data_IF_984322618562
#
_entry.id   IF_984322618562
#
_cell.length_a   1.000
_cell.length_b   1.000
_cell.length_c   1.000
_cell.angle_alpha   90.00
_cell.angle_beta   90.00
_cell.angle_gamma   90.00
#
_symmetry.space_group_name_H-M   'P 1'
#
loop_
_entity.id
_entity.type
_entity.pdbx_description
1 polymer ?
#
# COMPACT_ATOMS: atom_id res chain seq x y z
N UNK A 1 -72.96 47.46 -36.90
CA UNK A 1 -72.67 49.05 -35.56
C UNK A 1 -71.54 48.66 -34.59
N UNK A 2 -70.67 49.09 -34.24
CA UNK A 2 -69.76 49.40 -32.92
C UNK A 2 -70.01 48.35 -31.99
N UNK A 3 -69.20 47.79 -31.25
CA UNK A 3 -67.84 48.33 -30.28
C UNK A 3 -67.17 46.90 -29.99
N UNK A 4 -65.91 46.95 -30.08
CA UNK A 4 -64.91 47.24 -28.99
C UNK A 4 -64.74 46.77 -27.53
N UNK A 5 -63.91 45.71 -26.97
CA UNK A 5 -62.50 45.92 -26.94
C UNK A 5 -61.64 44.84 -26.30
N UNK A 6 -60.49 44.62 -26.24
CA UNK A 6 -59.50 44.21 -25.36
C UNK A 6 -59.91 42.97 -24.25
N UNK A 7 -58.92 41.87 -24.37
CA UNK A 7 -57.19 42.04 -23.96
C UNK A 7 -56.86 42.35 -22.65
N UNK A 8 -56.05 40.70 -22.02
CA UNK A 8 -54.89 40.61 -21.14
C UNK A 8 -54.76 39.22 -21.32
N UNK A 9 -53.40 39.55 -21.57
CA UNK A 9 -52.32 38.14 -21.00
C UNK A 9 -51.58 38.76 -20.06
N UNK A 10 -50.71 38.09 -19.21
CA UNK A 10 -49.70 38.08 -18.14
C UNK A 10 -49.60 36.79 -18.20
N UNK A 11 -48.84 36.37 -17.98
CA UNK A 11 -46.83 36.25 -17.62
C UNK A 11 -47.13 35.14 -16.51
N UNK A 12 -46.96 33.79 -16.66
CA UNK A 12 -46.28 32.73 -15.52
C UNK A 12 -44.83 32.49 -15.96
N UNK A 13 -44.18 33.35 -15.23
CA UNK A 13 -43.12 33.52 -15.15
C UNK A 13 -42.46 32.12 -14.75
N UNK A 14 -41.36 31.06 -15.89
CA UNK A 14 -40.82 30.17 -15.29
C UNK A 14 -39.44 30.77 -14.79
N UNK A 15 -39.32 30.73 -13.46
CA UNK A 15 -38.15 30.64 -12.38
C UNK A 15 -37.27 29.43 -12.73
N UNK A 16 -36.55 29.19 -14.32
CA UNK A 16 -35.34 28.21 -14.46
C UNK A 16 -34.35 28.64 -13.64
N UNK A 17 -34.25 27.81 -12.11
CA UNK A 17 -32.91 27.68 -11.18
C UNK A 17 -31.70 26.91 -12.01
N UNK A 18 -31.09 28.04 -12.39
CA UNK A 18 -29.61 27.35 -12.82
C UNK A 18 -28.74 27.00 -11.83
N UNK A 19 -28.75 25.60 -11.60
CA UNK A 19 -28.01 25.05 -10.05
C UNK A 19 -26.79 24.79 -11.39
N UNK A 20 -25.63 25.26 -11.44
CA UNK A 20 -24.27 25.57 -11.36
C UNK A 20 -23.29 23.39 -11.47
N UNK A 21 -24.16 23.07 -12.01
CA UNK A 21 -22.96 21.20 -11.79
C UNK A 21 -21.87 21.46 -11.97
N UNK A 22 -21.43 21.72 -10.51
CA UNK A 22 -20.16 21.30 -10.36
C UNK A 22 -19.75 20.04 -11.06
N UNK A 23 -19.47 19.63 -11.67
CA UNK A 23 -18.48 18.58 -12.53
C UNK A 23 -17.41 18.66 -11.38
N UNK A 24 -17.30 17.91 -10.51
CA UNK A 24 -16.16 17.61 -9.41
C UNK A 24 -16.03 16.30 -10.58
N UNK A 25 -15.14 16.46 -11.33
CA UNK A 25 -14.15 15.58 -12.17
C UNK A 25 -13.17 14.99 -10.90
N UNK A 26 -13.55 14.25 -10.29
CA UNK A 26 -12.78 13.56 -9.34
C UNK A 26 -11.94 13.02 -10.35
N UNK A 27 -10.73 13.10 -10.77
CA UNK A 27 -9.49 13.02 -11.16
C UNK A 27 -8.87 12.00 -10.13
N UNK A 28 -9.18 10.92 -10.55
CA UNK A 28 -8.97 9.70 -9.94
C UNK A 28 -7.41 9.32 -10.56
N UNK A 29 -6.65 9.62 -9.39
CA UNK A 29 -5.21 9.87 -9.48
C UNK A 29 -4.72 8.84 -10.13
N UNK A 30 -4.68 8.07 -11.57
CA UNK A 30 -3.75 7.12 -11.70
C UNK A 30 -2.45 7.08 -11.33
N UNK A 31 -2.09 8.03 -10.72
CA UNK A 31 -0.53 8.17 -10.54
C UNK A 31 -0.27 8.08 -9.03
N UNK A 32 0.85 7.35 -8.40
CA UNK A 32 1.25 7.89 -7.11
C UNK A 32 2.57 7.38 -6.94
N UNK A 33 3.03 8.33 -6.25
CA UNK A 33 4.81 7.69 -5.87
C UNK A 33 4.70 6.80 -5.47
N UNK A 34 6.23 6.10 -6.00
CA UNK A 34 6.41 4.71 -5.68
C UNK A 34 7.85 4.30 -6.08
N UNK A 35 8.39 3.09 -6.38
CA UNK A 35 8.90 2.69 -6.65
C UNK A 35 8.89 1.06 -7.23
N UNK A 36 9.72 0.62 -8.28
CA UNK A 36 10.05 -0.37 -9.16
C UNK A 36 10.94 -0.77 -8.67
N UNK A 37 11.12 -2.47 -8.21
CA UNK A 37 12.11 -3.09 -7.89
C UNK A 37 12.60 -3.85 -9.50
N UNK A 38 13.46 -3.99 -10.08
CA UNK A 38 13.31 -4.73 -11.13
C UNK A 38 14.36 -6.47 -10.67
N UNK A 39 14.01 -7.37 -11.25
CA UNK A 39 14.54 -9.17 -11.21
C UNK A 39 16.10 -8.76 -10.90
N UNK A 40 16.93 -7.94 -11.70
CA UNK A 40 18.53 -7.65 -11.60
C UNK A 40 18.51 -6.48 -10.07
N UNK A 41 17.38 -6.02 -9.23
CA UNK A 41 17.55 -5.88 -8.26
C UNK A 41 17.85 -4.33 -8.27
N UNK A 42 17.95 -3.35 -9.40
CA UNK A 42 17.46 -2.08 -9.55
C UNK A 42 16.18 -1.65 -8.81
N UNK A 43 16.39 -0.59 -8.63
CA UNK A 43 15.52 0.07 -7.72
C UNK A 43 14.89 1.50 -8.57
N UNK A 44 14.14 1.44 -9.07
CA UNK A 44 13.08 3.31 -9.56
C UNK A 44 12.49 3.74 -9.24
N UNK A 45 12.78 5.10 -9.11
CA UNK A 45 11.83 5.52 -8.15
C UNK A 45 11.01 6.76 -9.32
N UNK A 46 9.65 7.15 -8.88
CA UNK A 46 8.80 8.26 -9.99
C UNK A 46 7.23 7.91 -9.21
N UNK A 47 6.37 8.24 -10.18
CA UNK A 47 5.16 8.57 -9.90
C UNK A 47 4.90 7.03 -10.85
N UNK A 48 3.73 6.06 -10.19
CA UNK A 48 3.52 4.66 -10.50
C UNK A 48 1.85 4.75 -11.03
N UNK A 49 1.83 4.05 -12.13
CA UNK A 49 0.50 3.28 -12.10
C UNK A 49 0.74 1.99 -12.16
N UNK A 50 -0.33 1.14 -11.19
CA UNK A 50 -0.31 0.03 -11.16
C UNK A 50 -2.35 0.24 -11.67
N UNK A 51 -2.25 -0.83 -12.58
CA UNK A 51 -3.07 -1.24 -13.59
C UNK A 51 -4.00 -1.77 -12.48
N UNK A 52 -5.27 -1.55 -12.13
CA UNK A 52 -6.23 -2.29 -11.09
C UNK A 52 -6.58 -3.51 -11.28
N UNK A 53 -6.57 -3.94 -12.38
CA UNK A 53 -6.76 -5.64 -12.53
C UNK A 53 -5.72 -5.61 -13.62
N UNK A 54 -5.07 -6.69 -13.84
CA UNK A 54 -3.54 -7.61 -14.24
C UNK A 54 -3.90 -7.56 -15.55
N UNK A 55 -3.01 -7.06 -16.35
CA UNK A 55 -2.75 -6.92 -18.00
C UNK A 55 -0.62 -7.88 -18.08
N UNK A 56 -0.97 -8.25 -19.24
CA UNK A 56 0.47 -8.78 -19.27
C UNK A 56 1.45 -7.74 -18.55
N UNK A 57 1.21 -6.04 -18.89
CA UNK A 57 1.60 -5.23 -18.88
C UNK A 57 1.64 -5.13 -17.39
N UNK A 58 2.54 -4.91 -16.41
CA UNK A 58 2.95 -5.31 -15.15
C UNK A 58 2.25 -3.63 -14.49
N UNK A 59 3.83 -2.99 -14.40
CA UNK A 59 3.55 -1.86 -13.94
C UNK A 59 3.74 -0.22 -14.64
N UNK A 60 3.53 0.92 -15.06
CA UNK A 60 3.82 1.66 -15.95
C UNK A 60 4.73 3.03 -14.76
N UNK A 61 5.72 3.33 -15.09
CA UNK A 61 6.48 4.51 -14.18
C UNK A 61 6.40 5.59 -15.13
N UNK A 62 6.73 6.98 -14.57
CA UNK A 62 7.33 8.17 -15.06
C UNK A 62 8.01 8.82 -13.89
N UNK A 63 9.39 9.34 -14.22
CA UNK A 63 10.14 9.92 -12.90
C UNK A 63 9.81 10.88 -12.34
N UNK A 64 9.27 11.62 -13.33
CA UNK A 64 8.36 13.03 -13.12
C UNK A 64 7.09 13.42 -13.46
N UNK A 65 6.45 14.73 -13.74
CA UNK A 65 4.78 14.46 -14.11
C UNK A 65 5.24 14.57 -15.86
N UNK A 66 5.74 15.49 -16.18
CA UNK A 66 6.51 15.25 -17.56
C UNK A 66 7.03 14.17 -18.65
N UNK A 67 7.47 13.30 -17.23
CA UNK A 67 8.63 12.31 -17.92
C UNK A 67 8.22 11.08 -18.78
N UNK A 68 8.94 10.42 -19.56
CA UNK A 68 8.73 9.63 -20.42
C UNK A 68 7.89 8.00 -19.72
N UNK A 69 6.76 7.55 -20.01
CA UNK A 69 6.02 6.52 -19.52
C UNK A 69 7.22 5.19 -19.84
N UNK A 70 7.65 4.74 -18.94
CA UNK A 70 8.31 3.53 -19.40
C UNK A 70 7.81 2.47 -18.05
N UNK A 71 7.22 0.92 -19.01
CA UNK A 71 6.06 0.21 -18.78
C UNK A 71 7.18 -1.04 -18.49
N UNK A 72 6.72 -1.82 -17.39
CA UNK A 72 8.02 -2.76 -16.82
C UNK A 72 6.63 -3.66 -17.11
N UNK A 73 7.13 -5.29 -17.54
CA UNK A 73 6.56 -6.45 -17.55
C UNK A 73 6.40 -7.06 -16.08
N UNK A 74 5.40 -8.07 -15.41
CA UNK A 74 5.34 -8.79 -14.16
C UNK A 74 6.58 -9.58 -14.46
N UNK A 75 7.03 -10.22 -14.98
CA UNK A 75 8.22 -10.52 -15.50
C UNK A 75 9.39 -10.51 -14.99
N UNK A 76 9.78 -9.31 -15.37
CA UNK A 76 10.42 -8.14 -15.40
C UNK A 76 10.85 -7.21 -13.46
N UNK A 77 9.83 -7.62 -13.49
CA UNK A 77 9.35 -6.96 -11.66
C UNK A 77 10.01 -8.38 -10.93
N UNK A 78 10.38 -7.40 -9.41
CA UNK A 78 10.43 -8.90 -8.47
C UNK A 78 9.59 -7.76 -7.55
N UNK A 79 9.27 -6.32 -6.88
CA UNK A 79 8.51 -5.91 -5.87
C UNK A 79 7.97 -4.58 -6.53
N UNK A 80 7.07 -4.07 -6.46
CA UNK A 80 6.71 -2.69 -6.61
C UNK A 80 6.04 -2.29 -5.06
N UNK A 81 6.46 -1.42 -4.90
CA UNK A 81 6.35 -0.57 -3.46
C UNK A 81 5.51 0.73 -3.84
N UNK A 82 4.41 1.46 -2.52
CA UNK A 82 3.86 2.98 -2.92
C UNK A 82 4.33 3.73 -1.80
N UNK A 83 4.21 5.00 -1.72
CA UNK A 83 4.66 5.89 -0.42
C UNK A 83 3.23 5.14 0.48
N UNK A 84 2.34 4.95 0.43
CA UNK A 84 1.46 4.90 0.94
C UNK A 84 1.09 3.40 2.03
N UNK A 85 2.15 2.73 1.92
CA UNK A 85 3.30 1.68 2.37
C UNK A 85 2.56 0.05 1.64
N UNK A 86 1.95 0.51 0.67
CA UNK A 86 1.36 -0.64 -0.31
C UNK A 86 2.71 -1.49 -0.89
N UNK A 87 2.62 -2.65 -0.40
CA UNK A 87 3.70 -3.65 -1.37
C UNK A 87 2.76 -4.59 -2.48
N UNK A 88 3.33 -4.73 -3.72
CA UNK A 88 3.50 -5.39 -4.68
C UNK A 88 4.48 -6.32 -4.58
N UNK A 89 3.96 -7.85 -4.71
CA UNK A 89 5.13 -9.05 -5.20
C UNK A 89 4.87 -10.08 -6.13
N UNK A 90 6.01 -10.03 -7.32
CA UNK A 90 5.70 -11.39 -7.94
C UNK A 90 5.60 -12.41 -7.44
N UNK A 91 4.49 -13.17 -8.14
CA UNK A 91 4.14 -14.44 -7.04
C UNK A 91 3.90 -15.34 -8.36
N UNK A 92 3.89 -16.59 -8.42
CA UNK A 92 3.18 -17.69 -9.15
C UNK A 92 2.20 -17.90 -8.65
N UNK A 93 1.07 -18.40 -9.26
CA UNK A 93 -0.49 -18.95 -9.14
C UNK A 93 -0.49 -20.09 -9.97
N UNK A 94 -1.53 -20.78 -9.26
CA UNK A 94 -1.76 -22.14 -10.36
C UNK A 94 -3.37 -21.45 -11.16
N UNK A 95 -3.53 -21.74 -11.92
CA UNK A 95 -4.35 -20.85 -12.62
C UNK A 95 -5.49 -21.71 -13.38
N UNK A 96 -5.17 -23.29 -13.27
CA UNK A 96 -5.76 -24.14 -13.90
C UNK A 96 -5.03 -25.57 -13.96
N UNK A 97 -5.79 -26.89 -14.45
CA UNK A 97 -4.87 -27.72 -14.15
C UNK A 97 -5.16 -28.75 -15.96
N UNK A 98 -4.29 -28.66 -16.49
CA UNK A 98 -4.34 -28.98 -17.98
C UNK A 98 -5.08 -30.45 -17.84
N UNK A 99 -6.08 -30.65 -18.57
CA UNK A 99 -7.17 -31.67 -18.87
C UNK A 99 -6.70 -33.05 -19.48
N UNK A 100 -5.24 -32.57 -19.93
CA UNK A 100 -4.53 -33.62 -21.20
C UNK A 100 -3.73 -34.07 -20.67
N UNK A 101 -2.65 -33.46 -19.74
CA UNK A 101 -1.19 -33.57 -18.98
C UNK A 101 -1.57 -33.83 -17.89
N UNK A 102 -2.59 -33.07 -17.06
CA UNK A 102 -2.70 -33.70 -15.76
C UNK A 102 -1.38 -32.72 -14.75
N UNK A 103 -0.86 -31.69 -15.54
CA UNK A 103 0.03 -30.58 -14.61
C UNK A 103 -0.93 -29.37 -14.85
N UNK A 104 -0.77 -28.48 -13.91
CA UNK A 104 -1.17 -27.55 -12.90
C UNK A 104 0.06 -26.28 -14.14
N UNK A 105 -1.20 -25.48 -14.63
CA UNK A 105 -1.06 -24.38 -15.53
C UNK A 105 -0.63 -23.43 -14.43
N UNK A 106 0.31 -22.35 -14.90
CA UNK A 106 0.83 -21.45 -13.86
C UNK A 106 1.16 -20.41 -14.63
N UNK A 107 1.06 -19.01 -13.62
CA UNK A 107 0.97 -17.69 -14.05
C UNK A 107 1.46 -16.82 -13.43
N UNK A 108 2.54 -16.08 -13.34
CA UNK A 108 3.12 -14.93 -12.56
C UNK A 108 2.34 -13.43 -12.77
N UNK A 109 2.14 -13.29 -11.52
CA UNK A 109 1.43 -12.08 -11.17
C UNK A 109 1.73 -11.32 -10.01
N UNK A 110 1.46 -9.88 -10.19
CA UNK A 110 1.55 -9.24 -9.05
C UNK A 110 0.60 -9.40 -7.97
N UNK A 111 0.49 -9.84 -6.94
CA UNK A 111 0.03 -9.56 -5.67
C UNK A 111 0.52 -8.39 -4.30
N UNK A 112 -0.58 -8.15 -4.16
CA UNK A 112 -0.88 -7.03 -3.37
C UNK A 112 -0.55 -7.37 -1.68
N UNK A 113 0.91 -7.57 -1.10
CA UNK A 113 1.72 -8.52 -0.23
C UNK A 113 0.81 -7.43 1.27
N UNK A 114 -0.18 -8.22 2.01
CA UNK A 114 -0.58 -7.43 3.36
C UNK A 114 0.20 -8.18 4.53
N UNK A 115 0.58 -9.18 4.51
CA UNK A 115 1.16 -9.41 5.78
C UNK A 115 2.65 -10.52 5.16
N UNK A 116 3.58 -10.04 5.68
CA UNK A 116 5.13 -10.87 5.51
C UNK A 116 5.45 -11.20 6.83
N UNK A 117 6.37 -12.62 6.46
CA UNK A 117 6.84 -13.60 7.88
C UNK A 117 6.98 -15.22 7.19
N UNK A 118 6.73 -15.69 8.55
CA UNK A 118 7.24 -17.23 7.70
C UNK A 118 5.57 -17.86 6.98
N UNK A 119 4.91 -17.17 7.38
CA UNK A 119 3.70 -17.02 6.57
C UNK A 119 3.21 -15.67 5.95
N UNK A 120 2.84 -15.70 4.82
CA UNK A 120 2.75 -14.87 3.95
C UNK A 120 0.93 -14.63 3.40
N UNK A 121 0.46 -13.51 4.02
CA UNK A 121 -1.08 -13.69 3.35
C UNK A 121 -0.74 -12.37 1.97
N UNK A 122 -1.58 -12.39 1.09
CA UNK A 122 -1.66 -11.87 -0.35
C UNK A 122 -3.56 -11.67 -0.54
N UNK A 123 -3.13 -10.62 -1.51
CA UNK A 123 -4.63 -9.92 -2.61
C UNK A 123 -4.24 -10.35 -3.74
N UNK A 124 -5.05 -10.24 -4.30
CA UNK A 124 -5.09 -10.50 -5.59
C UNK A 124 -6.67 -9.73 -6.31
N UNK A 125 -6.57 -9.22 -6.96
CA UNK A 125 -7.48 -8.47 -7.86
C UNK A 125 -7.62 -8.79 -8.75
N UNK A 126 -9.23 -9.64 -9.10
CA UNK A 126 -9.65 -10.02 -10.28
C UNK A 126 -10.22 -9.43 -11.35
N UNK A 127 -10.42 -9.28 -12.75
CA UNK A 127 -10.92 -8.75 -13.80
C UNK A 127 -12.34 -9.16 -13.42
N UNK A 128 -13.84 -8.23 -13.54
CA UNK A 128 -14.77 -8.69 -13.37
C UNK A 128 -15.22 -9.22 -14.93
N UNK A 129 -14.52 -9.24 -16.32
CA UNK A 129 -14.62 -9.21 -17.02
C UNK A 129 -13.86 -10.03 -17.86
N UNK A 130 -14.08 -10.81 -17.52
CA UNK A 130 -14.51 -12.50 -18.50
C UNK A 130 -15.43 -12.60 -18.64
N UNK A 131 -15.94 -12.23 -19.80
CA UNK A 131 -17.34 -12.65 -20.56
C UNK A 131 -16.39 -14.19 -21.75
N UNK A 132 -17.14 -15.13 -20.94
CA UNK A 132 -17.06 -16.29 -21.63
C UNK A 132 -17.17 -17.77 -20.48
N UNK A 133 -16.72 -18.22 -19.82
CA UNK A 133 -16.91 -18.81 -18.31
C UNK A 133 -18.16 -18.76 -17.66
N UNK A 134 -19.29 -20.30 -17.97
CA UNK A 134 -20.36 -19.82 -17.32
C UNK A 134 -19.66 -20.76 -15.91
N UNK A 135 -20.09 -20.10 -15.07
CA UNK A 135 -19.27 -20.83 -13.68
C UNK A 135 -18.60 -20.40 -12.32
N UNK A 136 -17.40 -19.10 -13.09
CA UNK A 136 -16.41 -18.57 -12.14
C UNK A 136 -16.93 -17.63 -11.36
N UNK A 137 -16.57 -16.84 -9.52
CA UNK A 137 -17.17 -17.02 -8.67
C UNK A 137 -17.94 -15.08 -9.10
N UNK A 138 -18.47 -14.65 -7.93
CA UNK A 138 -18.97 -13.00 -8.12
C UNK A 138 -17.77 -12.42 -7.39
N UNK A 139 -16.42 -12.84 -6.97
CA UNK A 139 -15.69 -12.19 -6.12
C UNK A 139 -14.62 -11.81 -6.87
N UNK A 140 -14.77 -10.13 -6.69
CA UNK A 140 -13.62 -9.22 -7.33
C UNK A 140 -12.38 -9.43 -6.68
N UNK A 141 -11.83 -10.43 -5.66
CA UNK A 141 -10.73 -10.21 -4.62
C UNK A 141 -10.69 -11.21 -4.24
N UNK A 142 -9.80 -11.91 -4.41
CA UNK A 142 -9.30 -13.63 -3.90
C UNK A 142 -7.85 -13.27 -3.07
N UNK A 143 -8.08 -14.09 -1.70
CA UNK A 143 -6.90 -14.24 -1.41
C UNK A 143 -6.43 -15.27 -1.37
N UNK A 144 -4.61 -15.33 -0.52
CA UNK A 144 -3.39 -16.42 -1.14
C UNK A 144 -2.98 -16.35 0.44
N UNK A 145 -2.29 -17.25 0.63
CA UNK A 145 -1.58 -17.88 2.09
C UNK A 145 -0.60 -18.84 1.37
N UNK A 146 0.39 -17.83 1.64
CA UNK A 146 2.10 -19.05 1.16
C UNK A 146 3.13 -18.74 2.68
N UNK A 147 3.59 -20.13 2.23
CA UNK A 147 4.69 -20.54 3.30
C UNK A 147 6.04 -20.40 2.78
N UNK A 148 7.15 -20.25 3.37
CA UNK A 148 8.76 -20.41 2.65
C UNK A 148 9.01 -21.64 1.98
N UNK A 149 9.02 -22.08 0.96
CA UNK A 149 9.29 -23.02 -0.04
C UNK A 149 7.80 -23.48 -0.60
N UNK A 150 6.58 -23.28 -0.14
CA UNK A 150 5.75 -23.89 -0.76
C UNK A 150 4.95 -22.63 -1.61
N UNK A 151 3.83 -23.28 -2.95
CA UNK A 151 3.08 -22.76 -3.52
C UNK A 151 1.95 -22.11 -2.92
N UNK A 152 1.90 -21.12 -3.32
CA UNK A 152 0.49 -20.03 -2.82
C UNK A 152 -0.76 -21.05 -2.43
N UNK A 153 -1.37 -20.97 -2.08
CA UNK A 153 -2.89 -21.91 -1.51
C UNK A 153 -3.54 -20.70 -1.87
N UNK A 154 -5.01 -20.78 -2.34
CA UNK A 154 -6.07 -19.52 -2.09
C UNK A 154 -6.74 -20.19 -0.86
N UNK A 155 -7.20 -18.94 -0.52
CA UNK A 155 -7.90 -18.46 0.87
C UNK A 155 -9.71 -18.26 0.14
N UNK A 156 -10.40 -19.43 0.80
CA UNK A 156 -12.01 -19.40 -0.16
C UNK A 156 -12.88 -19.05 1.17
N UNK A 157 -13.60 -18.21 1.31
CA UNK A 157 -14.94 -18.49 2.38
C UNK A 157 -15.26 -19.67 3.07
N UNK A 158 -15.65 -20.48 2.10
CA UNK A 158 -16.03 -21.64 2.32
C UNK A 158 -15.30 -22.84 2.85
N UNK A 159 -14.07 -22.62 2.81
CA UNK A 159 -13.44 -23.34 2.90
C UNK A 159 -11.84 -23.30 3.75
N UNK A 160 -11.67 -21.98 4.33
CA UNK A 160 -10.38 -21.60 5.21
C UNK A 160 -10.73 -22.35 6.48
N UNK A 161 -11.83 -22.38 7.12
CA UNK A 161 -12.20 -22.74 8.68
C UNK A 161 -11.66 -24.71 8.82
N UNK A 162 -11.80 -25.31 7.20
CA UNK A 162 -11.59 -26.30 7.43
C UNK A 162 -10.04 -26.40 7.00
N UNK A 163 -9.19 -25.81 6.02
CA UNK A 163 -7.61 -25.67 5.81
C UNK A 163 -6.83 -25.15 6.69
N UNK A 164 -7.25 -23.83 6.95
CA UNK A 164 -6.18 -23.27 8.26
C UNK A 164 -6.20 -24.00 9.40
N UNK A 165 -6.57 -25.07 10.24
CA UNK A 165 -6.02 -25.69 11.23
C UNK A 165 -4.85 -26.71 10.69
N UNK A 166 -5.03 -26.67 9.77
CA UNK A 166 -4.11 -28.08 9.29
C UNK A 166 -2.63 -26.97 8.77
N UNK A 167 -3.01 -25.72 8.46
CA UNK A 167 -1.63 -25.20 8.05
C UNK A 167 -1.21 -24.35 9.01
N UNK A 168 -1.78 -24.50 9.99
CA UNK A 168 -1.72 -23.34 11.73
C UNK A 168 -1.06 -24.45 12.00
N UNK A 169 -1.59 -26.16 12.35
CA UNK A 169 -1.05 -26.80 13.41
C UNK A 169 -0.48 -26.47 14.66
N UNK A 170 0.87 -26.31 14.12
CA UNK A 170 1.82 -26.09 15.20
C UNK A 170 1.76 -24.79 15.93
N UNK A 171 0.65 -23.86 15.72
CA UNK A 171 0.51 -22.93 16.22
C UNK A 171 -1.08 -22.73 17.26
N UNK A 172 -1.09 -23.87 18.83
CA UNK A 172 -2.73 -24.33 19.07
C UNK A 172 -3.36 -22.67 19.33
N UNK A 173 -2.31 -21.93 19.65
CA UNK A 173 -3.29 -20.62 20.44
C UNK A 173 -3.85 -20.08 19.17
N UNK A 174 -3.27 -19.76 17.66
CA UNK A 174 -3.61 -19.34 16.38
C UNK A 174 -5.03 -20.54 15.76
N UNK A 175 -4.87 -21.54 15.97
CA UNK A 175 -6.39 -22.85 16.05
C UNK A 175 -7.40 -22.32 16.49
N UNK A 176 -7.09 -21.96 17.65
CA UNK A 176 -8.20 -21.64 18.64
C UNK A 176 -8.64 -20.69 18.43
N UNK A 177 -8.24 -19.15 18.12
CA UNK A 177 -8.47 -18.19 17.47
C UNK A 177 -9.27 -18.10 15.96
N UNK A 178 -8.77 -18.99 15.20
CA UNK A 178 -8.93 -19.09 14.20
C UNK A 178 -10.99 -19.51 14.18
N UNK A 179 -11.36 -20.51 14.66
CA UNK A 179 -12.59 -20.75 15.51
C UNK A 179 -13.57 -19.64 15.15
N UNK A 180 -13.08 -18.45 15.84
CA UNK A 180 -13.96 -17.37 15.40
C UNK A 180 -13.51 -16.28 15.17
N UNK A 181 -12.85 -16.64 14.08
CA UNK A 181 -12.23 -15.09 13.32
C UNK A 181 -12.72 -15.27 12.07
N UNK A 182 -13.86 -14.43 11.29
CA UNK A 182 -14.62 -14.09 10.45
C UNK A 182 -13.67 -14.12 9.05
N UNK A 183 -14.22 -14.62 7.95
CA UNK A 183 -13.96 -14.19 6.27
C UNK A 183 -13.67 -12.78 6.43
N UNK A 184 -12.42 -12.22 6.86
CA UNK A 184 -12.34 -10.59 6.43
C UNK A 184 -10.71 -10.65 6.16
N UNK A 185 -10.43 -9.83 5.37
CA UNK A 185 -9.31 -9.71 5.03
C UNK A 185 -8.26 -9.33 6.42
N UNK A 186 -8.74 -8.12 7.13
CA UNK A 186 -8.08 -7.44 8.16
C UNK A 186 -7.92 -8.79 9.45
N UNK A 187 -9.32 -9.77 9.91
CA UNK A 187 -9.20 -10.41 10.64
C UNK A 187 -8.46 -11.55 10.34
N UNK A 188 -8.01 -12.01 8.72
CA UNK A 188 -7.16 -13.20 8.41
C UNK A 188 -6.10 -12.40 8.96
N UNK A 189 -5.92 -11.49 7.93
CA UNK A 189 -4.26 -11.07 8.27
C UNK A 189 -3.20 -10.67 9.49
N UNK A 190 -4.68 -10.32 10.69
CA UNK A 190 -4.04 -10.50 11.84
C UNK A 190 -4.02 -11.86 12.83
N UNK A 191 -4.77 -12.91 12.31
CA UNK A 191 -4.64 -14.37 12.66
C UNK A 191 -3.01 -14.88 11.92
N UNK A 192 -2.73 -14.52 10.90
CA UNK A 192 -1.37 -14.52 9.77
C UNK A 192 -0.23 -14.20 11.02
N UNK A 193 -0.15 -12.46 11.17
CA UNK A 193 0.43 -12.17 12.03
C UNK A 193 0.43 -12.43 12.86
N UNK A 194 -0.35 -12.75 14.00
CA UNK A 194 -0.07 -13.40 15.02
C UNK A 194 0.05 -14.74 15.27
N UNK A 195 -0.01 -15.43 14.22
CA UNK A 195 1.08 -17.18 13.99
C UNK A 195 2.57 -16.62 13.75
N UNK A 196 2.78 -15.85 12.98
CA UNK A 196 4.15 -15.56 12.81
C UNK A 196 5.17 -14.98 13.40
N UNK A 197 4.27 -14.05 14.85
CA UNK A 197 4.69 -13.49 15.66
C UNK A 197 5.10 -14.34 17.09
N UNK A 198 4.01 -14.95 17.27
CA UNK A 198 3.55 -16.10 18.51
C UNK A 198 4.38 -17.25 18.24
N UNK A 199 4.90 -17.92 17.20
CA UNK A 199 4.57 -19.53 17.04
C UNK A 199 5.71 -19.23 16.39
N UNK A 200 6.52 -18.58 15.17
CA UNK A 200 7.55 -18.48 14.89
C UNK A 200 8.71 -17.26 15.07
N UNK A 201 8.08 -16.76 15.56
CA UNK A 201 8.85 -15.26 16.15
C UNK A 201 9.83 -14.64 15.39
N UNK A 202 9.53 -14.72 14.14
CA UNK A 202 10.35 -14.31 12.80
C UNK A 202 10.43 -12.44 12.87
N UNK A 203 11.59 -12.06 12.82
CA UNK A 203 12.04 -10.54 13.08
C UNK A 203 11.26 -10.38 11.79
N UNK A 204 11.00 -10.86 10.60
CA UNK A 204 10.58 -10.16 9.15
C UNK A 204 8.57 -10.08 9.80
N UNK A 205 8.23 -10.69 10.48
CA UNK A 205 6.61 -10.67 10.87
C UNK A 205 6.09 -8.82 10.26
N UNK A 206 6.12 -8.45 9.42
CA UNK A 206 5.50 -6.95 9.23
C UNK A 206 3.81 -6.98 8.25
N UNK A 207 3.37 -5.79 8.77
CA UNK A 207 2.00 -5.56 8.60
C UNK A 207 2.06 -4.68 7.38
N UNK A 208 1.80 -4.89 5.97
CA UNK A 208 1.68 -4.24 4.73
C UNK A 208 0.43 -3.46 4.52
N UNK A 209 -0.64 -3.34 5.42
CA UNK A 209 -1.55 -2.95 5.87
C UNK A 209 -1.47 -1.56 6.29
N UNK A 210 -0.59 -1.24 6.85
CA UNK A 210 -0.33 -0.15 8.10
C UNK A 210 1.02 0.57 7.07
N UNK A 211 0.98 2.00 7.10
CA UNK A 211 1.84 2.27 6.58
C UNK A 211 3.25 2.36 7.21
N UNK A 212 4.34 1.94 6.30
CA UNK A 212 5.76 2.13 6.90
C UNK A 212 5.92 3.45 7.80
N UNK A 213 6.17 3.44 9.39
CA UNK A 213 6.77 4.29 10.18
C UNK A 213 7.38 4.90 9.30
N UNK A 214 7.36 5.84 9.25
CA UNK A 214 7.94 7.58 8.89
C UNK A 214 9.20 7.80 9.92
N UNK A 215 10.07 7.11 9.28
CA UNK A 215 11.64 7.04 9.88
C UNK A 215 11.74 8.99 9.88
N UNK A 216 11.07 9.83 10.95
CA UNK A 216 11.21 11.10 11.30
C UNK A 216 13.17 10.35 11.54
N UNK A 217 13.51 10.83 10.22
CA UNK A 217 15.33 11.59 10.31
C UNK A 217 14.89 12.94 11.05
N UNK A 218 14.93 12.76 12.28
CA UNK A 218 15.45 13.83 13.24
C UNK A 218 16.82 14.10 12.57
N UNK A 219 16.85 15.43 12.19
CA UNK A 219 17.99 16.31 11.87
C UNK A 219 18.31 16.58 12.60
N UNK A 220 19.60 16.52 13.93
CA UNK A 220 19.63 17.14 15.19
C UNK A 220 20.72 18.03 14.75
N UNK A 221 20.76 19.22 14.50
CA UNK A 221 21.88 20.30 14.10
C UNK A 221 22.47 20.63 15.63
N UNK A 222 23.28 20.22 16.17
CA UNK A 222 24.45 20.72 17.06
C UNK A 222 24.90 22.14 16.75
N UNK A 223 24.36 23.35 17.64
CA UNK A 223 25.73 24.48 17.48
C UNK A 223 25.87 24.50 18.60
N UNK A 224 27.30 24.31 18.19
CA UNK A 224 28.20 24.98 19.21
C UNK A 224 28.55 26.47 20.00
N UNK A 225 27.43 27.32 20.70
CA UNK A 225 27.73 28.85 20.79
C UNK A 225 28.99 28.51 21.86
N UNK A 226 30.05 29.95 21.87
CA UNK A 226 30.41 30.19 22.45
C UNK A 226 30.79 31.86 23.17
N UNK A 227 30.53 31.71 24.45
CA UNK A 227 30.67 33.05 25.48
C UNK A 227 31.90 33.69 25.25
N UNK A 228 31.75 34.64 24.10
CA UNK A 228 32.66 35.65 24.50
C UNK A 228 32.42 37.24 25.09
N UNK A 229 33.01 37.31 26.01
CA UNK A 229 32.73 38.66 26.37
C UNK A 229 31.47 38.95 27.22
N UNK A 230 30.76 37.96 27.75
CA UNK A 230 29.51 37.89 28.45
C UNK A 230 28.56 38.06 26.84
N UNK A 231 29.26 37.96 25.97
CA UNK A 231 28.24 38.04 24.44
C UNK A 231 27.89 36.55 24.21
N UNK A 232 26.68 36.04 24.09
CA UNK A 232 26.50 34.80 23.32
C UNK A 232 26.83 34.75 21.90
N UNK A 233 28.09 34.33 21.40
CA UNK A 233 28.63 34.18 19.98
C UNK A 233 28.09 32.63 19.29
N UNK A 234 27.10 32.90 18.45
CA UNK A 234 26.92 32.01 17.09
C UNK A 234 27.59 32.41 15.71
N UNK A 235 28.95 31.03 15.63
CA UNK A 235 29.75 31.40 14.29
C UNK A 235 28.64 31.39 13.43
N UNK A 236 28.51 32.57 12.12
CA UNK A 236 27.77 32.21 11.04
C UNK A 236 28.04 30.71 10.39
N UNK A 237 26.66 31.01 9.23
CA UNK A 237 26.54 29.46 8.76
C UNK A 237 27.39 29.59 7.34
N UNK A 238 27.86 30.47 7.18
CA UNK A 238 28.32 30.46 5.69
C UNK A 238 29.93 29.66 5.57
N UNK A 239 30.63 29.52 6.72
CA UNK A 239 31.26 28.44 6.50
C UNK A 239 31.18 26.86 7.20
N UNK A 240 30.31 26.24 6.76
CA UNK A 240 30.40 24.42 6.89
C UNK A 240 31.05 24.25 5.93
N UNK A 241 32.08 23.75 5.91
CA UNK A 241 33.40 23.39 4.62
C UNK A 241 32.29 22.00 4.74
N UNK A 242 32.10 21.56 3.14
CA UNK A 242 31.56 20.74 3.05
C UNK A 242 31.92 19.31 3.32
N UNK A 243 32.48 18.96 4.28
CA UNK A 243 33.39 17.88 4.57
C UNK A 243 32.40 16.82 5.94
N UNK A 244 31.98 17.60 6.60
CA UNK A 244 31.49 16.88 7.96
C UNK A 244 30.26 16.92 8.23
N UNK A 245 29.38 16.37 7.12
CA UNK A 245 27.58 16.14 7.47
C UNK A 245 27.81 14.93 8.35
N UNK A 246 28.78 14.47 9.37
CA UNK A 246 28.67 13.04 10.17
C UNK A 246 27.12 12.88 10.38
N UNK A 247 26.48 11.96 10.26
CA UNK A 247 24.96 11.57 10.11
C UNK A 247 25.57 10.58 11.52
N UNK A 248 25.73 11.45 12.38
CA UNK A 248 25.26 10.44 13.95
C UNK A 248 24.22 10.50 14.28
N UNK A 249 24.29 8.90 13.86
CA UNK A 249 22.57 8.35 14.44
C UNK A 249 22.77 8.15 16.05
N UNK A 250 22.24 9.03 17.17
CA UNK A 250 22.06 9.17 18.71
C UNK A 250 21.08 8.42 18.51
N UNK A 251 21.39 7.31 19.74
CA UNK A 251 20.19 6.98 20.46
C UNK A 251 19.13 8.32 21.43
N UNK A 252 18.19 8.31 21.22
CA UNK A 252 17.47 9.32 21.52
C UNK A 252 17.29 8.85 23.50
N UNK A 253 17.95 9.06 24.45
CA UNK A 253 18.21 9.51 26.10
C UNK A 253 17.61 11.16 26.13
N UNK A 254 16.31 11.31 26.42
CA UNK A 254 16.38 12.14 26.73
C UNK A 254 17.23 12.94 28.10
N UNK A 255 17.67 14.37 27.83
CA UNK A 255 18.46 14.90 28.96
C UNK A 255 17.18 16.39 29.18
N UNK A 256 16.70 16.21 30.59
CA UNK A 256 15.95 17.32 30.93
C UNK A 256 16.97 17.85 31.89
N UNK A 257 17.05 19.53 31.19
CA UNK A 257 17.54 20.83 31.64
C UNK A 257 17.33 21.24 32.84
N UNK A 258 17.07 21.00 33.80
CA UNK A 258 16.57 21.74 34.80
C UNK A 258 17.63 22.87 35.32
N UNK A 259 17.13 24.18 35.17
CA UNK A 259 17.80 25.37 35.36
C UNK A 259 17.60 25.46 36.91
N UNK A 260 18.35 25.07 37.91
CA UNK A 260 18.56 25.27 39.29
C UNK A 260 18.78 26.90 38.90
N UNK A 261 17.67 28.24 39.66
CA UNK A 261 17.79 29.20 40.16
C UNK A 261 18.63 29.23 41.05
N UNK A 262 19.68 29.60 41.62
CA UNK A 262 20.23 30.37 43.12
C UNK A 262 20.59 31.27 42.54
N UNK A 263 19.29 32.32 43.02
CA UNK A 263 19.95 34.00 43.13
C UNK A 263 20.58 33.59 44.64
N UNK A 264 21.27 35.09 44.79
CA UNK A 264 22.16 35.52 45.93
C UNK A 264 21.56 35.03 47.07
#
# INVERSE_FOLDING_TARGET
MLRNTRAAICCAGILFTLFPKVIVAQNFKAWSPGYVVSTTGDTTRGLIHIPQFVTEEGVTLKVDEQGKRQQFNVQDLQAVGLQDGQRFVKRTITIGRNAATGNADSAAVLLQQLVSGYASFYRYNYNAARQSQQGTPSERVQYFIGFEGRSLMPVRKLTYQGAFPVLLQDCPVVVEALARTPFDERKIGNLILRYDTLCHTTPQAHDYRLPDPVSTMHLFVRMRGGLQQGKLFYPDFNYLPRAEAQTAVLPAYALEVRLANHGP
#
